data_IF_662623515660
#
_entry.id   IF_662623515660
#
_cell.length_a   1.000
_cell.length_b   1.000
_cell.length_c   1.000
_cell.angle_alpha   90.00
_cell.angle_beta   90.00
_cell.angle_gamma   90.00
#
_symmetry.space_group_name_H-M   'P 1'
#
loop_
_entity.id
_entity.type
_entity.pdbx_description
1 polymer ?
#
# COMPACT_ATOMS: atom_id res chain seq x y z
N UNK A 1 -2.07 19.52 -10.77
CA UNK A 1 -1.93 18.03 -10.27
C UNK A 1 -3.12 17.63 -9.80
N UNK A 2 -3.89 16.94 -10.60
CA UNK A 2 -5.04 15.85 -9.67
C UNK A 2 -5.26 15.70 -8.55
N UNK A 3 -6.14 16.17 -7.66
CA UNK A 3 -6.14 15.62 -6.55
C UNK A 3 -6.81 14.28 -6.28
N UNK A 4 -7.71 13.53 -6.84
CA UNK A 4 -7.54 12.36 -6.94
C UNK A 4 -6.46 11.18 -6.95
N UNK A 5 -5.50 11.43 -7.83
CA UNK A 5 -3.80 10.64 -7.99
C UNK A 5 -3.65 10.42 -6.41
N UNK A 6 -3.24 11.90 -5.90
CA UNK A 6 -2.77 11.78 -4.59
C UNK A 6 -3.62 10.97 -3.44
N UNK A 7 -4.98 11.03 -3.55
CA UNK A 7 -5.72 10.55 -2.58
C UNK A 7 -5.92 9.09 -2.73
N UNK A 8 -5.80 8.38 -3.92
CA UNK A 8 -5.77 6.75 -4.22
C UNK A 8 -4.15 6.33 -3.82
N UNK A 9 -3.24 6.91 -3.97
CA UNK A 9 -1.90 6.81 -3.64
C UNK A 9 -1.90 6.93 -2.07
N UNK A 10 -2.16 7.67 -1.14
CA UNK A 10 -2.45 7.45 0.28
C UNK A 10 -3.02 6.72 1.06
N UNK A 11 -4.44 6.25 -0.22
CA UNK A 11 -5.16 5.16 0.32
C UNK A 11 -4.51 3.46 0.54
N UNK A 12 -3.39 3.49 -0.53
CA UNK A 12 -2.94 2.57 -0.99
C UNK A 12 -1.87 2.51 -0.05
N UNK A 13 -1.45 3.40 0.82
CA UNK A 13 -0.27 3.54 1.35
C UNK A 13 -1.16 2.74 2.87
N UNK A 14 -2.11 3.84 2.97
CA UNK A 14 -3.15 3.16 4.41
C UNK A 14 -3.46 1.99 4.30
N UNK A 15 -4.08 0.92 3.42
CA UNK A 15 -4.39 -0.23 3.02
C UNK A 15 -3.21 -1.38 3.73
N UNK A 16 -1.86 -0.78 2.64
CA UNK A 16 -0.81 -1.90 2.84
C UNK A 16 -0.14 -1.57 4.68
N UNK A 17 -0.54 -0.78 5.21
CA UNK A 17 0.12 -0.28 6.35
C UNK A 17 -1.55 -1.78 7.41
N UNK A 18 -2.57 -1.24 6.84
CA UNK A 18 -3.78 -2.14 8.03
C UNK A 18 -3.45 -3.69 7.34
N UNK A 19 -2.83 -4.00 6.41
CA UNK A 19 -2.54 -5.53 6.01
C UNK A 19 -1.47 -5.85 6.88
N UNK A 20 -0.32 -5.10 7.34
CA UNK A 20 0.94 -5.07 8.18
C UNK A 20 0.36 -5.15 9.29
N UNK A 21 -0.55 -4.17 9.71
CA UNK A 21 -0.57 -4.37 11.48
C UNK A 21 -1.41 -5.62 11.36
N UNK A 22 -2.86 -6.09 10.97
CA UNK A 22 -3.46 -7.11 11.03
C UNK A 22 -2.44 -8.98 11.00
N UNK A 23 -1.31 -8.72 10.42
CA UNK A 23 -0.43 -9.90 10.54
C UNK A 23 0.80 -9.59 11.59
N UNK A 24 0.65 -8.24 12.11
CA UNK A 24 1.90 -8.31 12.84
C UNK A 24 2.99 -7.96 12.57
N UNK A 25 3.10 -7.56 11.19
CA UNK A 25 4.36 -7.49 10.61
C UNK A 25 5.04 -5.45 10.92
N UNK A 26 6.50 -5.91 10.89
CA UNK A 26 7.25 -4.90 10.77
C UNK A 26 7.68 -4.44 9.23
N UNK A 27 8.15 -3.15 8.83
CA UNK A 27 8.63 -3.11 7.84
C UNK A 27 9.52 -3.86 6.92
N UNK A 28 10.29 -4.37 8.05
CA UNK A 28 11.45 -5.00 6.97
C UNK A 28 10.66 -6.56 6.72
N UNK A 29 9.95 -6.74 7.58
CA UNK A 29 9.45 -8.11 7.41
C UNK A 29 8.90 -8.35 5.60
N UNK A 30 8.24 -7.16 6.02
CA UNK A 30 7.07 -7.05 4.53
C UNK A 30 8.08 -6.69 3.24
N UNK A 31 8.60 -5.98 3.59
CA UNK A 31 10.49 -5.47 2.63
C UNK A 31 10.48 -6.99 2.06
N UNK A 32 11.13 -8.09 3.16
CA UNK A 32 12.01 -8.64 2.70
C UNK A 32 11.21 -9.69 1.66
N UNK A 33 9.69 -9.84 2.22
CA UNK A 33 8.52 -11.18 1.80
C UNK A 33 8.70 -10.51 0.22
N UNK A 34 8.55 -8.75 0.09
CA UNK A 34 8.06 -8.50 -1.60
C UNK A 34 9.54 -8.51 -2.21
N UNK A 35 10.65 -8.65 -1.67
CA UNK A 35 11.56 -9.00 -2.44
C UNK A 35 12.30 -7.27 -2.98
N UNK A 36 12.09 -6.61 -1.73
CA UNK A 36 12.33 -4.96 -1.75
C UNK A 36 13.36 -4.89 -1.10
N UNK A 37 14.29 -3.39 -0.91
CA UNK A 37 15.41 -3.03 0.11
C UNK A 37 13.97 -2.33 1.45
N UNK A 38 14.52 -2.63 1.97
CA UNK A 38 13.05 -1.84 3.26
C UNK A 38 13.70 -0.36 3.37
N UNK A 39 14.41 0.29 2.86
CA UNK A 39 14.43 1.81 2.28
C UNK A 39 13.54 2.28 1.57
N UNK A 40 13.49 1.42 0.40
CA UNK A 40 12.65 1.64 -0.86
C UNK A 40 11.12 1.49 -0.29
N UNK A 41 10.91 0.45 0.96
CA UNK A 41 9.43 -0.01 1.45
C UNK A 41 9.13 1.77 2.06
N UNK A 42 10.06 1.58 2.80
CA UNK A 42 9.95 2.86 3.43
C UNK A 42 9.48 3.69 2.97
N UNK A 43 10.09 5.02 1.70
CA UNK A 43 9.71 5.68 1.05
C UNK A 43 8.46 5.82 0.69
N UNK A 44 8.43 4.52 0.54
CA UNK A 44 6.37 4.43 -0.80
C UNK A 44 5.49 4.34 0.69
N UNK A 45 5.84 4.53 1.63
CA UNK A 45 4.98 4.30 2.71
C UNK A 45 4.73 5.58 3.52
N UNK A 46 5.88 6.27 3.55
CA UNK A 46 6.12 7.62 3.69
C UNK A 46 5.64 8.56 2.43
N UNK A 47 5.19 8.03 1.80
CA UNK A 47 4.88 9.02 0.37
C UNK A 47 6.16 9.79 0.02
N UNK A 48 7.07 9.31 0.21
CA UNK A 48 8.55 10.18 -0.50
C UNK A 48 8.62 10.14 -1.72
N UNK A 49 7.76 8.77 -2.36
CA UNK A 49 7.90 8.65 -3.36
C UNK A 49 6.71 7.79 -3.50
N UNK A 50 6.51 7.58 -5.31
CA UNK A 50 4.98 7.15 -5.77
C UNK A 50 5.26 5.15 -5.54
N UNK A 51 4.51 4.68 -5.38
CA UNK A 51 4.29 2.80 -5.93
C UNK A 51 4.34 2.80 -7.17
N UNK A 52 5.18 1.94 -8.04
CA UNK A 52 5.57 1.87 -9.36
C UNK A 52 3.84 0.49 -9.71
N UNK A 53 3.59 0.33 -10.42
CA UNK A 53 2.69 -0.44 -10.22
C UNK A 53 3.45 -2.16 -10.21
N UNK A 54 4.52 -2.55 -10.65
CA UNK A 54 5.21 -3.98 -10.45
C UNK A 54 5.21 -3.78 -8.77
N UNK A 55 5.92 -2.84 -8.39
CA UNK A 55 6.36 -3.00 -7.10
C UNK A 55 5.09 -2.66 -5.79
N UNK A 56 3.79 -2.64 -6.64
CA UNK A 56 3.05 -2.76 -5.67
C UNK A 56 2.10 -4.06 -5.69
N UNK A 57 2.48 -4.67 -7.19
CA UNK A 57 1.69 -6.16 -7.08
C UNK A 57 2.74 -7.03 -6.36
N UNK A 58 3.95 -6.91 -6.27
CA UNK A 58 4.94 -7.29 -5.51
C UNK A 58 4.59 -7.25 -3.67
N UNK A 59 4.16 -6.29 -3.42
CA UNK A 59 3.54 -6.19 -2.42
C UNK A 59 2.27 -6.58 -1.65
N UNK A 60 1.72 -6.81 -2.71
CA UNK A 60 0.36 -7.40 -2.95
C UNK A 60 0.85 -9.13 -2.66
N UNK A 61 1.26 -9.36 -3.57
CA UNK A 61 1.56 -10.83 -3.37
C UNK A 61 2.34 -11.37 -2.18
N UNK A 62 2.86 -10.49 -1.32
CA UNK A 62 3.64 -10.44 -0.04
C UNK A 62 2.71 -10.39 0.63
N UNK A 63 1.43 -9.83 0.44
CA UNK A 63 0.81 -9.91 1.53
C UNK A 63 -0.47 -11.06 1.63
N UNK A 64 -0.06 -12.11 0.40
CA UNK A 64 -1.03 -12.67 0.05
C UNK A 64 -2.72 -12.53 -0.09
N UNK A 65 -2.54 -11.03 -1.13
CA UNK A 65 -3.74 -10.58 -2.02
C UNK A 65 -3.24 -10.54 -3.39
N UNK A 66 -3.94 -10.32 -3.93
CA UNK A 66 -4.20 -9.96 -5.45
C UNK A 66 -4.03 -8.78 -5.84
N UNK A 67 -3.20 -7.52 -6.52
CA UNK A 67 -2.92 -6.42 -6.48
C UNK A 67 -4.34 -5.71 -6.74
N UNK A 68 -5.52 -5.99 -7.61
CA UNK A 68 -6.43 -6.05 -7.67
C UNK A 68 -7.48 -5.96 -6.27
N UNK A 69 -7.59 -7.05 -5.45
CA UNK A 69 -8.30 -7.05 -4.18
C UNK A 69 -7.45 -6.30 -3.16
N UNK A 70 -6.25 -5.36 -3.16
CA UNK A 70 -5.36 -4.45 -2.75
C UNK A 70 -6.12 -3.35 -2.53
N UNK A 71 -6.26 -2.85 -3.95
CA UNK A 71 -6.34 -1.85 -4.84
C UNK A 71 -8.05 -1.27 -4.55
N UNK A 72 -9.09 -2.13 -4.74
CA UNK A 72 -10.40 -2.40 -4.39
C UNK A 72 -10.44 -2.34 -2.74
N UNK A 73 -9.54 -2.58 -1.57
CA UNK A 73 -9.51 -2.51 -0.42
C UNK A 73 -9.60 -0.98 -0.07
N UNK A 74 -8.19 -0.61 -0.66
CA UNK A 74 -7.82 1.27 -0.44
C UNK A 74 -8.84 1.85 -1.08
N UNK A 75 -9.41 1.68 -2.26
CA UNK A 75 -10.84 2.51 -2.95
C UNK A 75 -12.17 2.58 -1.93
N UNK A 76 -12.30 1.36 -1.50
CA UNK A 76 -13.29 1.20 -0.34
C UNK A 76 -13.03 2.43 0.84
N UNK A 77 -11.80 2.05 1.35
CA UNK A 77 -11.43 3.38 2.21
C UNK A 77 -11.71 4.68 2.23
N UNK A 78 -11.49 4.86 1.04
CA UNK A 78 -11.55 6.39 0.70
C UNK A 78 -13.16 6.37 0.31
N UNK A 79 -14.09 6.12 -0.05
CA UNK A 79 -15.24 6.07 -0.43
C UNK A 79 -16.29 6.12 0.99
N UNK A 80 -15.64 5.49 1.92
CA UNK A 80 -16.16 4.87 3.44
C UNK A 80 -15.26 6.41 3.82
N UNK A 81 -14.56 7.41 4.01
CA UNK A 81 -14.16 8.58 4.21
C UNK A 81 -14.77 9.91 4.24
N UNK A 82 -15.29 9.46 2.37
CA UNK A 82 -16.27 10.38 1.90
C UNK A 82 -17.96 10.63 2.53
N UNK A 83 -18.02 9.65 3.43
CA UNK A 83 -19.69 9.54 3.67
C UNK A 83 -19.69 10.15 5.40
N UNK A 84 -18.76 11.03 5.81
CA UNK A 84 -18.47 11.40 7.07
C UNK A 84 -18.68 13.07 7.40
#
# INVERSE_FOLDING_TARGET
MGKHGNDIQAAMMMQIKAEMAARDWKQPELAKRAGIPTSTLHRYLAGERDIPLPAFADIADALELSYIELASRAQRRLEGKDVQ
#
